data_IF_057977898777
#
_entry.id   IF_057977898777
#
_cell.length_a   1.000
_cell.length_b   1.000
_cell.length_c   1.000
_cell.angle_alpha   90.00
_cell.angle_beta   90.00
_cell.angle_gamma   90.00
#
_symmetry.space_group_name_H-M   'P 1'
#
loop_
_entity.id
_entity.type
_entity.pdbx_description
1 polymer ?
#
# COMPACT_ATOMS: atom_id res chain seq x y z
N UNK A 1 12.57 -44.80 -2.62
CA UNK A 1 13.89 -44.03 -2.70
C UNK A 1 14.35 -43.08 -3.13
N UNK A 2 14.11 -41.75 -2.41
CA UNK A 2 15.17 -40.58 -2.86
C UNK A 2 16.63 -40.69 -2.67
N UNK A 3 17.02 -40.08 -4.00
CA UNK A 3 18.50 -40.58 -4.49
C UNK A 3 19.17 -39.43 -3.50
N UNK A 4 20.27 -39.88 -3.16
CA UNK A 4 21.02 -39.37 -2.09
C UNK A 4 21.97 -38.06 -2.38
N UNK A 5 21.60 -38.12 -3.63
CA UNK A 5 22.35 -36.89 -4.80
C UNK A 5 21.44 -35.36 -4.55
N UNK A 6 19.86 -35.47 -4.54
CA UNK A 6 19.54 -34.59 -4.77
C UNK A 6 19.21 -33.67 -3.50
N UNK A 7 19.66 -34.14 -2.16
CA UNK A 7 19.75 -33.96 -0.87
C UNK A 7 20.95 -32.94 -1.11
N UNK A 8 21.64 -33.14 -1.84
CA UNK A 8 23.26 -32.31 -1.64
C UNK A 8 22.60 -30.95 -2.33
N UNK A 9 21.74 -30.59 -3.43
CA UNK A 9 21.61 -30.00 -4.15
C UNK A 9 20.69 -28.92 -3.48
N UNK A 10 19.40 -29.11 -2.61
CA UNK A 10 18.70 -28.75 -1.54
C UNK A 10 19.36 -27.87 -0.28
N UNK A 11 20.01 -28.74 -0.14
CA UNK A 11 20.54 -28.25 0.99
C UNK A 11 22.10 -27.52 0.75
N UNK A 12 22.73 -27.10 -0.20
CA UNK A 12 23.29 -26.24 -0.65
C UNK A 12 22.88 -25.23 -1.35
N UNK A 13 21.62 -25.11 -1.78
CA UNK A 13 20.54 -23.86 -2.06
C UNK A 13 20.40 -22.68 -0.73
N UNK A 14 19.74 -24.13 -0.02
CA UNK A 14 19.21 -23.44 1.48
C UNK A 14 20.65 -22.52 1.99
N UNK A 15 21.88 -23.15 1.80
CA UNK A 15 22.97 -22.55 2.93
C UNK A 15 23.34 -21.14 1.40
N UNK A 16 23.40 -21.19 0.36
CA UNK A 16 23.12 -19.73 -0.47
C UNK A 16 22.12 -18.74 0.44
N UNK A 17 21.14 -19.26 -0.23
CA UNK A 17 20.30 -18.35 0.07
C UNK A 17 20.25 -17.68 1.53
N UNK A 18 20.68 -18.68 2.75
CA UNK A 18 20.34 -17.58 4.04
C UNK A 18 21.83 -17.32 4.09
N UNK A 19 22.63 -17.34 3.49
CA UNK A 19 23.78 -16.30 3.28
C UNK A 19 23.43 -15.28 2.61
N UNK A 20 22.25 -15.05 1.15
CA UNK A 20 22.03 -13.80 0.35
C UNK A 20 21.65 -12.96 1.69
N UNK A 21 20.47 -13.70 2.15
CA UNK A 21 19.59 -13.29 2.50
C UNK A 21 19.46 -11.89 3.20
N UNK A 22 20.85 -11.87 4.57
CA UNK A 22 20.99 -10.37 5.05
C UNK A 22 21.54 -9.42 4.03
N UNK A 23 22.22 -9.77 3.15
CA UNK A 23 22.47 -8.73 1.99
C UNK A 23 21.50 -8.05 1.64
N UNK A 24 20.36 -8.75 1.08
CA UNK A 24 19.49 -8.65 0.10
C UNK A 24 18.43 -7.78 1.29
N UNK A 25 18.45 -7.99 2.18
CA UNK A 25 17.66 -7.21 3.59
C UNK A 25 18.51 -5.86 3.78
N UNK A 26 19.36 -6.35 4.01
CA UNK A 26 20.48 -4.53 4.16
C UNK A 26 20.14 -3.75 3.12
N UNK A 27 20.38 -4.36 1.63
CA UNK A 27 20.29 -3.42 0.24
C UNK A 27 19.02 -2.98 0.46
N UNK A 28 17.77 -3.60 0.28
CA UNK A 28 16.13 -3.28 0.41
C UNK A 28 15.48 -2.39 1.41
N UNK A 29 16.46 -2.60 3.23
CA UNK A 29 16.53 -1.24 3.85
C UNK A 29 17.14 -0.27 3.52
N UNK A 30 18.44 0.05 2.98
CA UNK A 30 19.31 0.84 2.32
C UNK A 30 18.22 1.68 1.33
N UNK A 31 17.45 0.70 0.38
CA UNK A 31 16.69 1.41 -0.77
C UNK A 31 15.55 2.14 -0.09
N UNK A 32 15.00 1.57 1.15
CA UNK A 32 13.81 2.15 1.57
C UNK A 32 13.96 3.52 2.03
N UNK A 33 15.32 3.06 3.39
CA UNK A 33 15.24 4.87 3.69
C UNK A 33 16.16 5.67 2.67
N UNK A 34 16.82 5.52 1.62
CA UNK A 34 17.41 6.21 0.94
C UNK A 34 15.75 6.56 -0.16
N UNK A 35 14.74 6.16 -0.25
CA UNK A 35 13.62 6.52 -0.95
C UNK A 35 13.17 7.46 -0.18
N UNK A 36 12.55 6.84 1.06
CA UNK A 36 12.49 8.06 2.30
C UNK A 36 12.87 9.20 2.33
N UNK A 37 14.22 9.43 2.33
CA UNK A 37 15.03 10.66 3.12
C UNK A 37 14.84 11.43 1.63
N UNK A 38 14.83 10.72 0.29
CA UNK A 38 14.60 11.70 -0.75
C UNK A 38 13.42 12.28 -1.24
N UNK A 39 12.27 11.68 -0.73
CA UNK A 39 10.61 11.87 -1.27
C UNK A 39 10.84 12.77 0.59
N UNK A 40 10.77 12.41 1.38
CA UNK A 40 10.38 13.43 2.33
C UNK A 40 11.51 14.62 2.57
N UNK A 41 12.82 14.26 2.10
CA UNK A 41 13.70 15.80 2.29
C UNK A 41 14.08 16.63 1.45
N UNK A 42 13.88 16.15 -0.12
CA UNK A 42 13.84 16.88 -1.29
C UNK A 42 13.14 17.23 -1.84
N UNK A 43 11.81 17.46 -2.00
CA UNK A 43 10.46 17.16 -2.40
C UNK A 43 9.70 18.83 -2.25
N UNK A 44 10.15 19.76 -3.43
CA UNK A 44 9.19 21.32 -2.84
C UNK A 44 8.10 20.65 -3.30
N UNK A 45 7.34 21.42 -2.68
CA UNK A 45 5.81 21.47 -2.72
C UNK A 45 4.92 22.10 -4.22
N UNK A 46 3.93 21.21 -4.51
CA UNK A 46 3.50 21.74 -5.83
C UNK A 46 2.60 22.57 -6.27
N UNK A 47 2.89 23.48 -7.19
CA UNK A 47 1.91 24.96 -7.12
C UNK A 47 0.55 24.48 -6.88
N UNK A 48 -0.48 23.37 -7.39
CA UNK A 48 -1.99 23.41 -7.38
C UNK A 48 -2.04 22.47 -5.99
N UNK A 49 -0.77 21.62 -6.04
CA UNK A 49 -1.55 20.72 -4.53
C UNK A 49 -0.57 20.82 -3.05
N UNK A 50 0.10 21.59 -3.13
CA UNK A 50 0.93 22.42 -2.03
C UNK A 50 1.58 20.99 -1.24
N UNK A 51 1.92 20.88 0.01
CA UNK A 51 2.04 20.21 0.60
C UNK A 51 1.82 18.97 0.51
N UNK A 52 0.65 18.64 0.12
CA UNK A 52 -0.32 17.57 -0.23
C UNK A 52 0.57 16.32 -1.30
N UNK A 53 1.04 17.00 -1.84
CA UNK A 53 2.01 16.44 -3.51
C UNK A 53 2.96 15.41 -2.08
N UNK A 54 3.36 15.90 -1.26
CA UNK A 54 5.02 14.23 -0.26
C UNK A 54 4.45 13.39 0.16
N UNK A 55 2.88 13.02 0.21
CA UNK A 55 1.82 11.87 0.64
C UNK A 55 1.85 11.37 -0.67
N UNK A 56 2.45 11.77 -1.48
CA UNK A 56 2.55 10.55 -3.17
C UNK A 56 3.71 10.15 -3.37
N UNK A 57 4.77 10.76 -2.76
CA UNK A 57 6.17 10.10 -3.07
C UNK A 57 5.79 9.13 -1.94
N UNK A 58 5.14 8.39 -1.36
CA UNK A 58 5.27 7.23 -0.09
C UNK A 58 4.30 6.10 -0.90
N UNK A 59 2.96 6.91 -1.51
CA UNK A 59 1.73 6.28 -1.59
C UNK A 59 2.04 5.94 -3.25
N UNK A 60 2.32 6.12 -4.09
CA UNK A 60 2.63 5.75 -5.39
C UNK A 60 3.90 4.29 -5.44
N UNK A 61 5.28 4.68 -4.87
CA UNK A 61 5.62 3.39 -4.47
C UNK A 61 4.98 2.09 -3.83
N UNK A 62 4.23 2.73 -2.97
CA UNK A 62 3.68 1.66 -1.83
C UNK A 62 2.45 0.73 -3.02
N UNK A 63 2.03 1.74 -3.99
CA UNK A 63 0.81 1.65 -3.98
C UNK A 63 1.31 0.10 -5.98
N UNK A 64 2.52 0.71 -6.13
CA UNK A 64 3.30 -0.21 -7.51
C UNK A 64 3.48 -1.64 -7.22
N UNK A 65 4.11 -1.25 -5.59
CA UNK A 65 5.10 -2.62 -4.89
C UNK A 65 3.70 -3.84 -4.12
N UNK A 66 2.68 -2.84 -3.99
CA UNK A 66 1.71 -3.92 -3.43
C UNK A 66 0.90 -4.72 -4.50
N UNK A 67 0.53 -4.17 -5.72
CA UNK A 67 -0.09 -4.37 -6.75
C UNK A 67 1.24 -5.63 -7.22
N UNK A 68 2.53 -5.51 -7.65
CA UNK A 68 3.19 -6.31 -8.09
C UNK A 68 3.74 -7.26 -6.94
N UNK A 69 3.45 -7.37 -5.69
CA UNK A 69 3.49 -8.53 -5.02
C UNK A 69 2.42 -9.64 -5.16
N UNK A 70 1.13 -8.99 -4.86
CA UNK A 70 0.02 -9.60 -5.28
C UNK A 70 -0.08 -10.44 -7.11
N UNK A 71 0.12 -9.86 -7.86
CA UNK A 71 0.51 -10.27 -9.18
C UNK A 71 1.82 -11.12 -9.01
N UNK A 72 2.79 -11.57 -8.18
CA UNK A 72 4.10 -12.31 -7.86
C UNK A 72 3.45 -13.43 -7.88
N UNK A 73 2.40 -13.35 -5.96
CA UNK A 73 1.50 -14.21 -5.77
C UNK A 73 0.82 -14.70 -6.61
N UNK A 74 -0.15 -14.31 -7.74
CA UNK A 74 -0.87 -15.08 -8.45
C UNK A 74 -0.23 -16.03 -9.43
N UNK A 75 1.43 -15.50 -9.90
CA UNK A 75 1.93 -16.11 -10.67
C UNK A 75 2.41 -17.41 -9.96
N UNK A 76 2.65 -17.47 -8.83
CA UNK A 76 3.72 -18.17 -7.75
C UNK A 76 2.35 -19.39 -7.52
N UNK A 77 1.17 -18.74 -7.33
CA UNK A 77 -0.24 -19.49 -6.89
C UNK A 77 -0.48 -20.33 -8.04
N UNK A 78 -0.73 -19.90 -9.31
CA UNK A 78 -0.90 -20.86 -10.85
C UNK A 78 0.18 -21.61 -11.17
N UNK A 79 1.48 -21.53 -10.65
CA UNK A 79 3.11 -22.31 -11.14
C UNK A 79 2.52 -23.71 -9.93
N UNK A 80 2.33 -22.96 -8.93
CA UNK A 80 2.17 -23.91 -7.64
C UNK A 80 0.82 -24.90 -8.36
N UNK A 81 -0.12 -24.69 -8.25
CA UNK A 81 -1.58 -25.13 -9.32
C UNK A 81 -1.21 -25.88 -10.46
N UNK A 82 -0.65 -25.59 -11.47
CA UNK A 82 -0.21 -26.45 -12.41
C UNK A 82 0.74 -27.82 -12.42
N UNK A 83 1.84 -27.12 -11.93
CA UNK A 83 3.17 -27.92 -11.70
C UNK A 83 3.01 -28.67 -9.99
N UNK A 84 2.25 -28.64 -9.27
CA UNK A 84 1.82 -28.98 -7.56
C UNK A 84 3.17 -29.09 -6.53
N UNK A 85 3.93 -27.90 -7.08
CA UNK A 85 5.23 -27.52 -6.66
C UNK A 85 4.72 -27.08 -5.32
N UNK A 86 5.28 -28.25 -4.06
CA UNK A 86 5.29 -27.06 -2.73
C UNK A 86 5.56 -26.29 -2.32
N UNK A 87 6.85 -26.05 -3.19
CA UNK A 87 7.82 -24.67 -3.11
C UNK A 87 7.20 -23.51 -3.16
N UNK A 88 5.97 -23.58 -3.94
CA UNK A 88 5.38 -22.51 -4.75
C UNK A 88 4.33 -22.24 -3.61
N UNK A 89 3.55 -23.12 -3.24
CA UNK A 89 2.86 -22.93 -2.14
C UNK A 89 3.52 -21.98 -0.73
N UNK A 90 4.57 -22.51 -0.13
CA UNK A 90 5.37 -22.00 0.79
C UNK A 90 5.75 -20.28 0.28
N UNK A 91 6.03 -20.04 -0.88
CA UNK A 91 6.73 -18.70 -1.76
C UNK A 91 5.07 -17.72 -1.60
N UNK A 92 4.31 -18.23 -1.39
CA UNK A 92 2.55 -17.54 -1.65
C UNK A 92 2.97 -17.27 -0.15
N UNK A 93 2.59 -17.92 0.26
CA UNK A 93 2.37 -17.61 2.09
C UNK A 93 3.45 -16.89 3.05
N UNK A 94 5.08 -17.14 1.55
CA UNK A 94 6.23 -15.86 2.89
C UNK A 94 5.76 -14.54 1.93
N UNK A 95 4.94 -14.40 0.62
CA UNK A 95 4.72 -13.33 0.16
C UNK A 95 3.33 -12.40 0.63
N UNK A 96 2.50 -12.98 0.90
CA UNK A 96 1.25 -12.95 1.56
C UNK A 96 1.43 -11.44 2.78
N UNK A 97 1.87 -12.02 3.70
CA UNK A 97 2.28 -10.67 4.83
C UNK A 97 2.65 -9.43 4.38
N UNK A 98 3.62 -9.33 3.41
CA UNK A 98 4.32 -8.07 2.91
C UNK A 98 3.56 -7.43 1.79
N UNK A 99 2.89 -8.60 0.94
CA UNK A 99 1.74 -7.80 0.01
C UNK A 99 0.56 -7.15 1.06
N UNK A 100 -0.10 -7.71 2.32
CA UNK A 100 -1.01 -6.84 2.79
C UNK A 100 -0.59 -5.81 3.23
N UNK A 101 0.94 -5.82 3.79
CA UNK A 101 1.61 -4.11 4.36
C UNK A 101 1.28 -3.52 3.47
N UNK A 102 2.23 -3.38 2.21
CA UNK A 102 2.16 -2.40 1.23
C UNK A 102 0.99 -1.98 0.67
N UNK A 103 -0.48 -2.88 0.37
CA UNK A 103 -1.41 -2.26 0.35
C UNK A 103 -2.30 -1.51 1.27
N UNK A 104 -1.86 -2.29 2.95
CA UNK A 104 -2.70 -1.07 3.92
C UNK A 104 -1.71 0.51 3.72
N UNK A 105 -0.82 0.62 3.46
CA UNK A 105 0.20 1.54 3.34
C UNK A 105 -0.59 2.22 2.30
N UNK A 106 -0.59 2.14 1.30
CA UNK A 106 -1.33 2.28 -0.21
C UNK A 106 -2.92 2.83 0.04
N UNK A 107 -3.58 2.31 0.82
CA UNK A 107 -4.80 2.45 1.16
C UNK A 107 -4.68 3.62 2.03
N UNK A 108 -4.10 3.47 2.93
CA UNK A 108 -4.29 4.74 4.41
C UNK A 108 -3.47 6.16 3.30
N UNK A 109 -2.71 6.15 2.75
CA UNK A 109 -1.82 7.14 2.42
C UNK A 109 -2.57 7.61 0.87
N UNK A 110 -3.82 6.81 0.12
CA UNK A 110 -4.36 7.44 -0.54
C UNK A 110 -5.67 7.61 0.09
N UNK A 111 -6.29 7.46 1.20
CA UNK A 111 -7.02 8.02 2.04
C UNK A 111 -6.96 9.49 2.20
N UNK A 112 -5.65 9.27 2.82
CA UNK A 112 -5.01 10.40 3.45
C UNK A 112 -4.71 12.08 2.41
N UNK A 113 -4.45 11.38 1.23
CA UNK A 113 -4.15 12.85 -0.21
C UNK A 113 -5.17 12.60 -0.59
N UNK A 114 -6.77 11.95 -0.13
CA UNK A 114 -7.96 12.11 -0.59
C UNK A 114 -8.76 13.73 -0.34
N UNK A 115 -8.14 13.92 1.72
CA UNK A 115 -9.06 15.30 2.16
C UNK A 115 -8.57 16.34 1.49
N UNK A 116 -7.21 16.66 1.05
CA UNK A 116 -7.04 18.19 0.56
C UNK A 116 -7.38 18.18 -0.74
N UNK A 117 -7.89 17.31 -1.48
CA UNK A 117 -7.99 17.40 -2.93
C UNK A 117 -9.29 17.12 -2.81
N UNK A 118 -10.28 16.39 -2.56
CA UNK A 118 -11.91 16.08 -2.97
C UNK A 118 -12.60 16.57 -1.07
N UNK A 119 -12.04 17.05 -0.32
CA UNK A 119 -12.32 17.45 0.98
C UNK A 119 -13.63 16.47 1.90
N UNK A 120 -13.16 15.38 1.52
CA UNK A 120 -13.78 13.71 2.28
C UNK A 120 -12.70 13.06 2.11
N UNK A 121 -12.49 12.33 2.89
CA UNK A 121 -11.70 10.49 3.44
C UNK A 121 -12.68 9.73 2.91
N UNK A 122 -12.00 9.05 1.44
CA UNK A 122 -12.23 8.10 1.05
C UNK A 122 -12.78 7.25 2.27
N UNK A 123 -13.99 6.54 2.46
CA UNK A 123 -14.78 5.38 3.11
C UNK A 123 -14.47 5.75 4.93
N UNK A 124 -14.04 7.33 5.26
CA UNK A 124 -14.21 7.80 6.65
C UNK A 124 -14.96 9.07 6.64
N UNK A 125 -16.27 8.94 6.41
CA UNK A 125 -16.95 9.72 6.39
C UNK A 125 -17.78 9.41 8.15
N UNK A 126 -17.15 10.75 8.64
CA UNK A 126 -18.13 10.38 10.17
C UNK A 126 -19.59 11.03 9.55
N UNK A 127 -20.41 10.66 10.26
CA UNK A 127 -21.97 11.38 9.70
C UNK A 127 -22.24 13.03 10.29
N UNK A 128 -20.92 13.71 11.28
CA UNK A 128 -20.24 14.90 11.05
C UNK A 128 -20.30 15.59 10.32
N UNK A 129 -19.84 15.14 9.16
CA UNK A 129 -19.54 15.84 7.96
C UNK A 129 -20.66 16.04 7.08
N UNK A 130 -22.02 15.20 7.34
CA UNK A 130 -23.02 15.24 6.23
C UNK A 130 -24.11 16.28 6.79
N UNK A 131 -23.82 16.91 7.79
CA UNK A 131 -24.96 18.01 8.77
C UNK A 131 -24.69 19.32 8.33
N UNK A 132 -23.69 19.79 7.94
CA UNK A 132 -23.20 21.10 7.72
C UNK A 132 -23.83 21.80 6.42
N UNK A 133 -24.20 21.24 5.51
CA UNK A 133 -24.68 22.20 4.21
C UNK A 133 -26.31 21.80 4.27
N UNK A 134 -26.90 21.01 4.99
CA UNK A 134 -28.42 20.85 4.98
C UNK A 134 -28.97 21.40 6.02
N UNK A 135 -28.36 21.98 7.26
CA UNK A 135 -28.89 23.07 8.63
C UNK A 135 -29.28 24.46 7.85
N UNK A 136 -28.42 24.76 7.40
CA UNK A 136 -28.20 26.16 7.32
C UNK A 136 -29.28 26.91 6.22
N UNK A 137 -29.53 25.69 5.13
CA UNK A 137 -30.49 26.54 4.39
C UNK A 137 -32.40 26.39 4.96
N UNK A 138 -32.61 25.40 5.68
CA UNK A 138 -33.84 25.14 6.10
C UNK A 138 -34.33 26.30 7.50
N UNK A 139 -34.01 27.50 7.63
CA UNK A 139 -33.41 28.64 8.84
C UNK A 139 -34.26 29.81 8.45
N UNK A 140 -34.49 30.23 7.04
CA UNK A 140 -34.94 31.53 6.27
C UNK A 140 -35.95 31.09 5.48
N UNK A 141 -37.46 30.97 5.93
CA UNK A 141 -38.76 30.97 4.93
C UNK A 141 -39.56 31.10 5.97
N UNK A 142 -40.09 31.76 6.96
CA UNK A 142 -41.39 32.16 7.47
C UNK A 142 -41.38 33.28 8.89
N UNK A 143 -41.76 34.73 7.76
CA UNK A 143 -42.26 35.57 8.28
C UNK A 143 -43.96 35.99 7.86
N UNK A 144 -44.91 35.77 8.61
CA UNK A 144 -46.08 36.40 8.52
C UNK A 144 -45.97 37.58 8.33
N UNK A 145 -46.49 38.45 6.85
CA UNK A 145 -46.93 39.30 6.65
C UNK A 145 -47.86 39.97 7.31
N UNK A 146 -48.25 40.88 8.38
CA UNK A 146 -49.23 41.33 8.60
C UNK A 146 -49.16 42.85 8.69
N UNK A 147 -50.57 43.93 8.28
CA UNK A 147 -50.23 45.11 7.90
C UNK A 147 -50.03 45.68 7.08
N UNK A 148 -50.39 46.73 6.40
CA UNK A 148 -51.47 47.61 6.57
C UNK A 148 -52.79 47.57 5.38
#
# INVERSE_FOLDING_TARGET
MENPSSAGGAARLYQICGRLVPWLAAAGIIALATGWVRGFGFAPADYQQGEGYRIMYLHVPAAIWSMGIYAAMAVAAFTGLVWQMKMATLAVAAMAPVGAVYSFIALVTGAAWGKPMWGTWWGVGRASDLGAGAAVSLRRGHRPVARL
#
